data_IF_538418104439
#
_entry.id   IF_538418104439
#
_cell.length_a   1.000
_cell.length_b   1.000
_cell.length_c   1.000
_cell.angle_alpha   90.00
_cell.angle_beta   90.00
_cell.angle_gamma   90.00
#
_symmetry.space_group_name_H-M   'P 1'
#
loop_
_entity.id
_entity.type
_entity.pdbx_description
1 polymer ?
#
# COMPACT_ATOMS: atom_id res chain seq x y z
N UNK A 1 3.04 4.56 -24.31
CA UNK A 1 3.17 4.74 -22.80
C UNK A 1 3.01 3.67 -21.85
N UNK A 2 3.74 3.93 -20.70
CA UNK A 2 3.50 2.43 -19.94
C UNK A 2 1.80 2.47 -19.54
N UNK A 3 1.02 1.30 -18.79
CA UNK A 3 0.14 1.61 -18.09
C UNK A 3 -0.06 2.09 -16.91
N UNK A 4 -0.64 2.70 -16.32
CA UNK A 4 -1.08 3.76 -15.25
C UNK A 4 -2.04 2.63 -14.02
N UNK A 5 -1.12 2.70 -13.38
CA UNK A 5 -1.98 1.55 -12.09
C UNK A 5 -1.69 2.02 -10.72
N UNK A 6 -2.63 1.82 -10.46
CA UNK A 6 -2.97 2.01 -8.64
C UNK A 6 -3.10 0.54 -8.09
N UNK A 7 -2.47 0.86 -6.92
CA UNK A 7 -2.52 -0.26 -6.04
C UNK A 7 -3.24 -0.26 -4.27
N UNK A 8 -4.33 -1.02 -4.44
CA UNK A 8 -4.50 -1.11 -2.84
C UNK A 8 -3.89 -1.47 -2.07
N UNK A 9 -3.85 -1.11 -0.91
CA UNK A 9 -3.04 -1.58 0.42
C UNK A 9 -3.07 -3.16 0.55
N UNK A 10 -4.31 -3.43 0.45
CA UNK A 10 -4.80 -4.79 0.55
C UNK A 10 -4.24 -6.02 -0.45
N UNK A 11 -3.83 -5.49 -1.71
CA UNK A 11 -2.62 -6.28 -2.24
C UNK A 11 -1.75 -6.29 -1.55
N UNK A 12 -0.93 -5.61 -0.90
CA UNK A 12 0.66 -5.91 -0.18
C UNK A 12 -0.03 -6.43 1.08
N UNK A 13 -0.92 -6.55 1.77
CA UNK A 13 -1.50 -7.35 2.74
C UNK A 13 -1.23 -8.61 2.39
N UNK A 14 -2.37 -8.93 1.61
CA UNK A 14 -2.65 -10.28 1.03
C UNK A 14 -1.64 -11.34 0.22
N UNK A 15 -0.25 -9.91 -0.15
CA UNK A 15 1.22 -11.07 -0.38
C UNK A 15 2.23 -11.14 0.58
N UNK A 16 1.78 -10.85 2.14
CA UNK A 16 2.31 -10.95 2.99
C UNK A 16 3.60 -9.74 3.17
N UNK A 17 3.60 -8.44 2.21
CA UNK A 17 4.67 -7.44 1.97
C UNK A 17 5.70 -8.33 1.10
N UNK A 18 5.96 -9.29 0.46
CA UNK A 18 6.97 -10.02 0.47
C UNK A 18 7.46 -9.82 -1.16
N UNK A 19 8.53 -9.29 -1.30
CA UNK A 19 8.65 -9.14 -2.34
C UNK A 19 9.78 -10.41 -3.44
N UNK A 20 10.10 -11.40 -2.73
CA UNK A 20 10.47 -12.02 -3.22
C UNK A 20 9.59 -13.10 -3.79
N UNK A 21 7.93 -13.38 -3.61
CA UNK A 21 6.65 -13.89 -4.44
C UNK A 21 6.82 -12.93 -5.61
N UNK A 22 6.26 -14.04 -6.61
CA UNK A 22 5.75 -13.67 -8.35
C UNK A 22 5.61 -12.44 -8.59
N UNK A 23 4.20 -11.99 -7.28
CA UNK A 23 3.79 -11.29 -8.49
C UNK A 23 4.30 -9.67 -8.09
N UNK A 24 4.89 -9.18 -6.79
CA UNK A 24 5.49 -8.01 -6.87
C UNK A 24 6.64 -7.81 -7.21
N UNK A 25 7.18 -9.14 -7.58
CA UNK A 25 8.89 -9.24 -8.01
C UNK A 25 8.64 -8.85 -10.15
N UNK A 26 7.53 -9.55 -10.25
CA UNK A 26 6.78 -9.16 -11.45
C UNK A 26 6.34 -7.77 -11.90
N UNK A 27 5.81 -6.87 -10.82
CA UNK A 27 5.29 -5.50 -11.02
C UNK A 27 6.55 -4.51 -11.34
N UNK A 28 7.50 -4.48 -10.24
CA UNK A 28 8.58 -4.22 -10.16
C UNK A 28 9.42 -4.32 -11.75
N UNK A 29 9.62 -5.74 -12.32
CA UNK A 29 9.80 -5.86 -13.18
C UNK A 29 9.59 -4.38 -14.59
N UNK A 30 8.02 -4.77 -14.37
CA UNK A 30 7.32 -3.46 -15.17
C UNK A 30 7.18 -2.63 -14.95
N UNK A 31 7.63 -2.10 -13.79
CA UNK A 31 7.88 -0.45 -13.70
C UNK A 31 9.16 -0.38 -14.05
N UNK A 32 10.18 -0.98 -13.65
CA UNK A 32 11.37 -0.64 -14.04
C UNK A 32 11.64 -0.79 -15.53
N UNK A 33 11.22 -1.78 -16.76
CA UNK A 33 10.77 -1.20 -17.57
C UNK A 33 10.05 -0.37 -18.64
N UNK A 34 9.29 0.59 -17.36
CA UNK A 34 7.91 1.54 -18.12
C UNK A 34 7.05 0.87 -18.49
N UNK A 35 6.75 -0.07 -18.37
CA UNK A 35 5.68 -0.50 -18.52
C UNK A 35 4.10 -0.53 -18.03
N UNK A 36 4.54 -0.38 -16.67
CA UNK A 36 3.76 0.06 -15.84
C UNK A 36 3.71 1.41 -15.10
N UNK A 37 3.29 2.53 -14.80
CA UNK A 37 3.44 3.56 -14.15
C UNK A 37 2.69 3.12 -13.40
N UNK A 38 2.95 3.52 -11.27
CA UNK A 38 2.64 3.66 -10.52
C UNK A 38 1.69 4.43 -10.18
N UNK A 39 0.42 4.80 -9.95
CA UNK A 39 -0.38 6.22 -8.83
C UNK A 39 0.37 5.62 -7.49
N UNK A 40 0.50 6.82 -6.98
CA UNK A 40 0.74 6.50 -5.16
C UNK A 40 0.26 8.07 -4.91
N UNK A 41 -0.31 7.83 -3.29
CA UNK A 41 -0.84 8.88 -2.85
C UNK A 41 -0.05 8.77 -1.25
N UNK A 42 0.26 10.05 -0.57
CA UNK A 42 0.22 10.04 0.76
C UNK A 42 -0.46 8.63 1.54
N UNK A 43 -1.96 8.84 1.78
CA UNK A 43 -3.10 8.27 2.34
C UNK A 43 -2.84 6.79 2.35
N UNK A 44 -2.49 5.84 1.14
CA UNK A 44 -2.08 4.55 0.95
C UNK A 44 -0.71 4.27 1.20
N UNK A 45 0.27 5.13 0.99
CA UNK A 45 1.60 4.62 1.28
C UNK A 45 1.86 4.77 2.66
N UNK A 46 1.24 5.76 3.71
CA UNK A 46 1.35 5.52 5.22
C UNK A 46 0.51 4.45 5.38
N UNK A 47 -0.62 3.71 4.64
CA UNK A 47 -1.30 3.13 5.37
C UNK A 47 -0.30 1.34 5.35
N UNK A 48 0.11 1.58 4.15
CA UNK A 48 1.22 0.34 3.58
C UNK A 48 2.26 0.24 4.60
N UNK A 49 2.83 1.27 4.98
CA UNK A 49 3.96 1.30 5.84
C UNK A 49 3.43 0.72 7.27
N UNK A 50 2.32 1.59 7.54
CA UNK A 50 1.66 1.64 9.11
C UNK A 50 2.05 -0.72 9.12
N UNK A 51 0.95 -0.90 7.90
CA UNK A 51 0.29 -2.67 8.25
C UNK A 51 1.82 -3.37 7.99
N UNK A 52 3.30 -2.81 7.41
CA UNK A 52 4.51 -3.79 7.35
C UNK A 52 4.79 -3.61 8.57
N UNK A 53 4.94 -2.58 9.17
CA UNK A 53 5.55 -2.33 10.51
C UNK A 53 5.28 -2.92 11.19
N UNK A 54 3.85 -3.08 11.59
CA UNK A 54 3.16 -4.02 12.51
C UNK A 54 3.43 -5.47 12.11
N UNK A 55 3.41 -6.12 11.20
CA UNK A 55 3.88 -7.15 10.16
C UNK A 55 5.37 -7.60 10.91
N UNK A 56 6.33 -6.51 10.54
CA UNK A 56 8.07 -6.88 10.83
C UNK A 56 8.31 -6.60 12.19
N UNK A 57 7.27 -6.27 13.02
CA UNK A 57 7.26 -6.32 14.45
C UNK A 57 7.12 -7.35 15.41
N UNK A 58 5.59 -8.25 14.73
CA UNK A 58 5.18 -9.55 15.07
C UNK A 58 6.15 -10.50 14.83
N UNK A 59 6.95 -10.70 13.77
CA UNK A 59 7.91 -11.40 13.12
C UNK A 59 8.70 -11.32 14.20
N UNK A 60 9.53 -10.41 14.30
CA UNK A 60 11.12 -9.97 14.78
C UNK A 60 10.38 -10.43 16.14
N UNK A 61 9.50 -10.19 16.83
CA UNK A 61 9.15 -10.68 18.20
C UNK A 61 9.16 -12.48 18.44
N UNK A 62 8.58 -12.92 17.00
CA UNK A 62 8.43 -14.37 17.24
C UNK A 62 9.85 -14.69 17.47
N UNK A 63 10.50 -14.51 16.31
CA UNK A 63 12.06 -14.78 15.73
C UNK A 63 12.76 -14.77 17.45
N UNK A 64 12.51 -13.66 17.77
CA UNK A 64 13.71 -13.09 19.20
C UNK A 64 12.91 -14.44 19.70
N UNK A 65 12.38 -14.60 20.39
CA UNK A 65 10.98 -15.25 21.59
C UNK A 65 11.47 -17.09 20.95
N UNK A 66 12.29 -17.17 19.89
CA UNK A 66 12.49 -18.54 19.67
C UNK A 66 13.42 -18.83 19.76
N UNK A 67 14.85 -17.35 19.61
CA UNK A 67 15.93 -17.86 19.99
C UNK A 67 16.62 -17.45 21.26
N UNK A 68 15.91 -16.73 21.69
CA UNK A 68 16.13 -16.99 23.65
C UNK A 68 15.35 -18.75 24.18
N UNK A 69 14.38 -18.93 23.68
CA UNK A 69 14.11 -20.29 24.22
C UNK A 69 15.15 -21.38 23.89
N UNK A 70 15.71 -21.32 22.85
CA UNK A 70 16.62 -22.43 22.30
C UNK A 70 17.85 -21.92 22.21
N UNK A 71 18.99 -22.02 23.22
CA UNK A 71 20.07 -21.59 23.18
C UNK A 71 21.13 -22.28 22.16
N UNK A 72 20.87 -23.29 21.85
CA UNK A 72 21.01 -23.83 20.53
C UNK A 72 20.94 -22.98 19.24
N UNK A 73 20.63 -22.39 19.18
CA UNK A 73 20.02 -21.55 18.20
C UNK A 73 21.49 -20.27 17.89
N UNK A 74 22.45 -20.67 18.09
CA UNK A 74 23.56 -19.53 17.55
C UNK A 74 23.12 -18.31 16.57
N UNK A 75 22.20 -17.52 16.93
CA UNK A 75 21.74 -16.22 16.07
C UNK A 75 21.78 -15.34 16.97
N UNK A 76 22.35 -14.01 16.40
CA UNK A 76 21.98 -12.78 16.68
C UNK A 76 20.15 -12.77 16.48
N UNK A 77 19.64 -11.65 17.69
CA UNK A 77 18.48 -11.13 17.53
C UNK A 77 18.19 -10.24 16.44
N UNK A 78 17.24 -10.28 15.67
CA UNK A 78 16.46 -9.35 14.77
C UNK A 78 16.43 -8.26 15.48
N UNK A 79 17.02 -7.35 14.53
CA UNK A 79 16.10 -5.87 14.98
C UNK A 79 15.47 -5.07 14.18
N UNK A 80 13.86 -4.83 15.00
CA UNK A 80 13.14 -4.46 14.19
C UNK A 80 13.26 -3.00 13.36
N UNK A 81 13.72 -1.85 13.64
CA UNK A 81 14.32 -0.86 12.68
C UNK A 81 15.14 -1.07 11.09
N UNK A 82 15.70 -2.62 11.78
CA UNK A 82 16.58 -2.21 10.37
C UNK A 82 15.84 -3.26 9.60
N UNK A 83 15.21 -4.03 10.02
CA UNK A 83 14.06 -4.60 9.02
C UNK A 83 13.31 -4.13 8.40
N UNK A 84 12.87 -3.46 9.28
CA UNK A 84 11.52 -1.98 9.05
C UNK A 84 11.96 -1.48 7.55
N UNK A 85 13.12 -0.85 7.64
CA UNK A 85 14.04 0.02 6.74
C UNK A 85 14.23 -0.93 5.39
N UNK A 86 15.17 -1.66 5.43
CA UNK A 86 15.17 -2.59 4.93
C UNK A 86 13.65 -3.13 3.94
N UNK A 87 12.57 -3.07 4.56
CA UNK A 87 11.64 -3.44 3.77
C UNK A 87 11.14 -1.85 2.94
N UNK A 88 10.94 -0.95 3.86
CA UNK A 88 10.59 0.54 3.06
C UNK A 88 11.69 0.84 2.11
N UNK A 89 12.54 0.52 1.93
CA UNK A 89 13.63 0.84 0.64
C UNK A 89 13.31 -0.50 -0.05
N UNK A 90 12.59 -1.11 -0.39
CA UNK A 90 12.05 -2.02 -1.48
C UNK A 90 10.68 -1.80 -1.77
N UNK A 91 10.03 -1.67 -1.12
CA UNK A 91 8.75 -0.64 -1.43
C UNK A 91 8.98 0.69 -2.10
N UNK A 92 9.88 1.37 -1.56
CA UNK A 92 10.20 2.88 -2.50
C UNK A 92 10.61 2.64 -3.92
N UNK A 93 11.24 1.33 -4.25
CA UNK A 93 11.59 0.58 -5.31
C UNK A 93 10.54 0.65 -6.68
N UNK A 94 9.04 -0.36 -6.05
CA UNK A 94 7.70 0.22 -6.82
C UNK A 94 7.39 1.24 -6.95
N UNK A 95 7.82 2.39 -6.36
CA UNK A 95 7.27 3.90 -6.91
C UNK A 95 8.50 4.68 -7.44
N UNK A 96 9.48 4.12 -7.58
CA UNK A 96 10.55 4.69 -9.05
C UNK A 96 9.64 5.36 -10.18
N UNK A 97 9.68 5.98 -10.54
CA UNK A 97 8.82 6.98 -11.30
C UNK A 97 7.55 7.18 -11.36
N UNK A 98 6.95 6.76 -10.21
CA UNK A 98 5.60 6.61 -9.96
C UNK A 98 5.16 8.51 -10.48
N UNK A 99 3.71 8.52 -10.40
CA UNK A 99 2.82 9.89 -10.30
C UNK A 99 2.54 9.90 -9.04
N UNK A 100 2.34 10.85 -8.13
CA UNK A 100 2.00 11.34 -6.32
C UNK A 100 0.72 12.33 -7.36
N UNK A 101 -0.52 11.59 -6.56
CA UNK A 101 -1.50 12.24 -6.50
C UNK A 101 -1.34 13.17 -5.55
N UNK A 102 -1.48 14.28 -5.60
CA UNK A 102 -1.60 15.59 -4.13
C UNK A 102 -2.75 15.38 -3.23
N UNK A 103 -2.80 15.66 -2.30
CA UNK A 103 -3.84 15.65 -1.69
C UNK A 103 -4.52 16.77 -1.37
N UNK A 104 -5.19 17.04 -2.68
CA UNK A 104 -6.29 17.85 -3.09
C UNK A 104 -7.58 17.14 -2.65
N UNK A 105 -8.26 17.30 -1.86
CA UNK A 105 -9.36 16.76 -1.26
C UNK A 105 -10.26 17.55 -0.91
N UNK A 106 -11.53 17.61 -1.59
CA UNK A 106 -12.76 18.38 -1.26
C UNK A 106 -13.74 17.31 -0.19
N UNK A 107 -13.43 17.83 0.80
CA UNK A 107 -13.44 17.73 2.75
C UNK A 107 -15.15 17.64 2.68
N UNK A 108 -15.62 18.83 1.86
CA UNK A 108 -17.36 18.99 1.96
C UNK A 108 -18.08 17.69 1.37
N UNK A 109 -17.54 17.63 0.22
CA UNK A 109 -18.15 16.64 -0.91
C UNK A 109 -18.05 14.98 -0.16
N UNK A 110 -16.79 14.68 0.88
CA UNK A 110 -16.85 13.52 1.42
C UNK A 110 -17.79 13.50 2.69
N UNK A 111 -18.04 14.86 3.40
CA UNK A 111 -18.98 14.88 4.49
C UNK A 111 -20.44 14.51 4.10
N UNK A 112 -20.69 15.42 2.34
CA UNK A 112 -21.96 14.65 2.43
C UNK A 112 -22.31 13.18 1.57
N UNK A 113 -20.97 12.58 1.29
CA UNK A 113 -21.01 11.36 0.64
C UNK A 113 -21.09 10.52 1.62
N UNK A 114 -20.80 10.68 3.06
CA UNK A 114 -20.91 10.07 4.56
C UNK A 114 -22.39 10.28 5.08
N UNK A 115 -22.75 11.34 5.28
CA UNK A 115 -24.28 11.59 5.90
C UNK A 115 -24.98 11.19 4.78
N UNK A 116 -24.90 10.99 3.21
CA UNK A 116 -25.96 10.40 2.92
C UNK A 116 -25.64 8.71 2.66
N UNK A 117 -25.03 8.43 2.76
CA UNK A 117 -24.44 6.66 2.61
C UNK A 117 -23.80 6.32 0.89
N UNK A 118 -23.07 7.38 0.59
CA UNK A 118 -23.18 7.48 -0.98
C UNK A 118 -21.82 6.33 -0.81
N UNK A 119 -21.60 5.43 -1.72
CA UNK A 119 -20.15 4.90 -1.38
C UNK A 119 -18.92 5.76 -1.74
N UNK A 120 -17.80 5.20 -0.82
CA UNK A 120 -17.74 4.14 -0.75
C UNK A 120 -18.31 3.88 1.02
N UNK A 121 -19.33 4.82 0.96
CA UNK A 121 -19.88 4.87 2.90
C UNK A 121 -21.15 3.78 2.37
N UNK A 122 -21.38 2.66 3.49
CA UNK A 122 -22.64 1.91 3.43
C UNK A 122 -23.13 2.09 4.87
N UNK A 123 -24.14 1.57 5.65
CA UNK A 123 -24.44 1.47 6.72
C UNK A 123 -23.30 0.46 7.63
N UNK A 124 -23.12 -0.66 7.10
CA UNK A 124 -22.16 -0.98 7.83
C UNK A 124 -20.41 -0.84 7.67
N UNK A 125 -20.39 0.12 6.65
CA UNK A 125 -19.14 0.37 6.61
C UNK A 125 -18.86 2.20 6.37
N UNK A 126 -19.25 2.90 7.86
CA UNK A 126 -19.54 4.29 7.76
C UNK A 126 -18.08 4.69 8.08
N UNK A 127 -16.82 3.77 8.52
CA UNK A 127 -15.74 4.12 8.34
C UNK A 127 -14.57 4.22 7.56
N UNK A 128 -15.32 3.91 5.81
CA UNK A 128 -14.55 4.13 4.67
C UNK A 128 -13.91 5.59 4.27
N UNK A 129 -13.21 6.34 5.40
CA UNK A 129 -13.00 7.84 4.85
C UNK A 129 -11.92 7.46 4.21
N UNK A 130 -10.61 6.81 4.40
CA UNK A 130 -9.31 6.58 3.45
C UNK A 130 -9.87 6.42 1.97
N UNK A 131 -10.73 5.29 2.00
CA UNK A 131 -11.20 4.85 0.70
C UNK A 131 -11.76 6.01 -0.21
N UNK A 132 -12.52 6.47 0.60
CA UNK A 132 -13.37 8.28 0.10
C UNK A 132 -12.25 9.03 -0.54
N UNK A 133 -10.77 9.12 0.41
CA UNK A 133 -10.02 10.03 -0.14
C UNK A 133 -9.47 9.49 -1.63
N UNK A 134 -9.30 8.37 -1.28
CA UNK A 134 -8.45 7.76 -2.46
C UNK A 134 -9.12 7.56 -3.98
N UNK A 135 -10.64 7.56 -3.30
CA UNK A 135 -11.31 7.15 -4.92
C UNK A 135 -11.20 8.64 -5.60
N UNK A 136 -11.24 10.11 -4.12
CA UNK A 136 -11.71 10.61 -5.49
C UNK A 136 -10.43 11.54 -5.66
N UNK A 137 -9.16 11.21 -5.35
CA UNK A 137 -8.17 11.93 -5.90
C UNK A 137 -7.90 10.94 -7.06
N UNK A 138 -8.42 9.37 -7.39
CA UNK A 138 -8.39 8.90 -8.72
C UNK A 138 -9.22 9.18 -9.62
N UNK A 139 -10.70 10.15 -8.78
CA UNK A 139 -11.21 10.06 -9.74
C UNK A 139 -10.60 11.67 -10.61
N UNK A 140 -10.38 12.60 -9.89
CA UNK A 140 -9.70 13.49 -9.87
C UNK A 140 -8.44 13.58 -11.00
N UNK A 141 -7.71 12.92 -11.03
CA UNK A 141 -6.76 12.32 -11.70
C UNK A 141 -7.36 11.80 -13.23
N UNK A 142 -7.98 10.65 -12.90
CA UNK A 142 -8.95 10.57 -14.26
C UNK A 142 -9.31 11.39 -15.23
N UNK A 143 -10.01 12.42 -14.52
CA UNK A 143 -10.35 13.57 -15.51
C UNK A 143 -9.78 14.45 -15.87
N UNK A 144 -8.50 14.55 -14.95
CA UNK A 144 -7.64 16.07 -15.97
C UNK A 144 -6.57 15.33 -16.77
N UNK A 145 -6.17 14.14 -16.47
CA UNK A 145 -4.81 13.14 -17.37
C UNK A 145 -5.68 12.41 -18.35
N UNK A 146 -7.09 12.66 -18.51
CA UNK A 146 -7.67 11.59 -19.18
C UNK A 146 -7.25 9.93 -19.70
N UNK A 147 -6.07 9.73 -19.21
CA UNK A 147 -5.45 8.14 -19.30
C UNK A 147 -6.53 7.08 -18.78
N UNK A 148 -6.26 6.17 -18.69
CA UNK A 148 -6.77 4.95 -18.33
C UNK A 148 -5.95 4.40 -17.16
N UNK A 149 -7.15 3.87 -16.30
CA UNK A 149 -6.54 3.70 -14.42
C UNK A 149 -6.79 2.49 -14.74
N UNK A 150 -5.92 1.41 -14.35
CA UNK A 150 -5.97 0.06 -13.62
C UNK A 150 -6.34 0.11 -12.40
N UNK A 151 -6.98 -0.12 -11.83
CA UNK A 151 -6.89 -0.17 -9.77
C UNK A 151 -6.93 -1.89 -9.84
N UNK A 152 -6.01 -1.93 -8.73
CA UNK A 152 -5.86 -3.40 -8.23
C UNK A 152 -5.89 -3.79 -6.72
N UNK A 153 -7.10 -4.52 -6.90
CA UNK A 153 -7.61 -4.54 -5.06
C UNK A 153 -7.53 -6.17 -5.58
N UNK A 154 -7.93 -6.58 -3.51
CA UNK A 154 -8.19 -7.98 -3.21
C UNK A 154 -9.42 -8.51 -2.88
N UNK A 155 -10.18 -7.24 -2.51
CA UNK A 155 -11.55 -7.07 -2.30
C UNK A 155 -12.64 -7.60 -3.35
N UNK A 156 -13.50 -8.30 -2.71
CA UNK A 156 -14.18 -9.39 -3.43
C UNK A 156 -15.94 -8.58 -3.74
#
# INVERSE_FOLDING_TARGET
MGKIVFLDTNVFIGNNFSFLNKPLTKLKKYVENNVVIMLENEITKKEIYKHMYEKVKIIVDRYNKICKKNPIIERDELNEKEIDEKYKEKLEELFINSIELPLDIDIEEIIDQHFNLIPPFEKEKEKEFKDAFVIQLLKKYKKESKEEIFIVTNDK
#
